data_IF_175029840204
#
_entry.id   IF_175029840204
#
_cell.length_a   1.000
_cell.length_b   1.000
_cell.length_c   1.000
_cell.angle_alpha   90.00
_cell.angle_beta   90.00
_cell.angle_gamma   90.00
#
_symmetry.space_group_name_H-M   'P 1'
#
loop_
_entity.id
_entity.type
_entity.pdbx_description
1 polymer ?
#
# COMPACT_ATOMS: atom_id res chain seq x y z
N UNK A 1 -9.40 -16.96 -7.14
CA UNK A 1 -9.81 -15.54 -7.11
C UNK A 1 -10.32 -15.10 -5.65
N UNK A 2 -11.22 -15.61 -5.50
CA UNK A 2 -12.19 -15.06 -3.81
C UNK A 2 -10.85 -15.73 -2.69
N UNK A 3 -9.88 -16.27 -2.53
CA UNK A 3 -9.28 -16.41 -1.71
C UNK A 3 -8.30 -15.56 -1.70
N UNK A 4 -7.63 -14.69 -2.93
CA UNK A 4 -6.94 -13.41 -2.83
C UNK A 4 -7.73 -12.38 -2.42
N UNK A 5 -9.01 -12.07 -2.78
CA UNK A 5 -9.46 -11.05 -2.78
C UNK A 5 -9.88 -10.63 -1.08
N UNK A 6 -10.56 -12.03 -0.84
CA UNK A 6 -10.57 -12.24 0.86
C UNK A 6 -9.59 -11.93 1.59
N UNK A 7 -8.07 -12.35 1.13
CA UNK A 7 -7.12 -12.27 2.38
C UNK A 7 -6.13 -10.98 2.00
N UNK A 8 -6.33 -10.52 0.59
CA UNK A 8 -5.80 -9.32 0.61
C UNK A 8 -6.63 -7.81 0.89
N UNK A 9 -7.83 -7.66 0.78
CA UNK A 9 -8.84 -6.87 1.84
C UNK A 9 -8.46 -7.12 3.35
N UNK A 10 -8.53 -8.11 3.92
CA UNK A 10 -8.11 -8.10 5.37
C UNK A 10 -6.62 -8.03 5.53
N UNK A 11 -5.35 -8.18 4.78
CA UNK A 11 -4.18 -7.45 4.64
C UNK A 11 -3.96 -6.30 4.89
N UNK A 12 -4.68 -5.31 3.44
CA UNK A 12 -4.69 -4.10 2.98
C UNK A 12 -5.51 -3.14 4.38
N UNK A 13 -6.50 -4.10 5.18
CA UNK A 13 -7.40 -3.35 6.35
C UNK A 13 -6.26 -3.27 6.97
N UNK A 14 -5.04 -4.32 7.54
CA UNK A 14 -4.51 -4.13 8.27
C UNK A 14 -3.08 -2.89 8.19
N UNK A 15 -2.72 -3.16 6.79
CA UNK A 15 -1.98 -2.21 6.19
C UNK A 15 -2.72 -0.54 6.34
N UNK A 16 -3.72 -0.21 5.95
CA UNK A 16 -4.55 1.11 6.10
C UNK A 16 -4.69 1.43 7.49
N UNK A 17 -4.34 0.43 8.46
CA UNK A 17 -4.60 1.12 10.06
C UNK A 17 -3.30 1.42 10.80
N UNK A 18 -1.78 0.58 9.95
CA UNK A 18 -0.78 1.02 10.53
C UNK A 18 -0.52 1.79 9.80
N UNK A 19 -0.68 2.59 8.37
CA UNK A 19 -1.01 3.72 7.49
C UNK A 19 -1.04 4.55 8.48
N UNK A 20 -2.42 4.87 8.57
CA UNK A 20 -2.76 5.61 9.61
C UNK A 20 -2.30 6.12 11.10
N UNK A 21 -1.84 4.81 11.19
CA UNK A 21 -1.16 5.42 12.77
C UNK A 21 0.24 5.97 12.91
N UNK A 22 1.07 5.49 11.81
CA UNK A 22 2.09 6.17 11.23
C UNK A 22 2.11 7.89 10.93
N UNK A 23 0.96 8.11 10.11
CA UNK A 23 0.50 9.56 9.94
C UNK A 23 0.11 10.22 10.91
N UNK A 24 -0.54 9.94 11.89
CA UNK A 24 -0.90 10.44 12.93
C UNK A 24 -0.04 10.94 14.34
N UNK A 25 1.09 9.72 14.41
CA UNK A 25 1.40 9.67 15.90
C UNK A 25 2.77 8.74 15.46
N UNK A 26 3.17 8.43 13.88
CA UNK A 26 4.41 7.80 13.85
C UNK A 26 5.44 8.79 13.24
N UNK A 27 6.30 8.05 12.53
CA UNK A 27 7.29 9.04 11.92
C UNK A 27 6.75 9.33 10.52
N UNK A 28 5.99 9.00 9.58
CA UNK A 28 4.83 9.94 9.22
C UNK A 28 4.44 11.49 9.03
N UNK A 29 4.60 11.15 10.47
CA UNK A 29 3.60 12.42 11.38
C UNK A 29 3.74 13.58 10.36
N UNK A 30 5.04 14.11 10.63
CA UNK A 30 6.05 15.57 10.24
C UNK A 30 6.23 15.56 8.73
N UNK A 31 6.35 16.45 7.94
CA UNK A 31 6.57 16.54 6.85
C UNK A 31 8.09 16.32 6.52
N UNK A 32 8.62 16.60 7.57
CA UNK A 32 10.32 16.26 7.25
C UNK A 32 10.50 15.50 7.96
N UNK A 33 9.73 14.16 8.68
CA UNK A 33 10.51 12.84 8.22
C UNK A 33 9.52 11.79 7.47
N UNK A 34 8.64 12.34 6.69
CA UNK A 34 7.80 11.87 5.98
C UNK A 34 8.69 11.77 4.71
N UNK A 35 9.52 12.84 4.10
CA UNK A 35 9.93 13.21 3.01
C UNK A 35 11.24 12.20 2.86
N UNK A 36 11.35 11.55 3.79
CA UNK A 36 12.61 10.51 3.07
C UNK A 36 11.99 9.50 2.67
N UNK A 37 11.21 8.34 3.50
CA UNK A 37 10.48 7.11 3.22
C UNK A 37 9.74 7.80 1.96
N UNK A 38 9.15 8.56 2.32
CA UNK A 38 8.33 8.76 0.83
C UNK A 38 9.06 8.90 -0.37
N UNK A 39 10.03 9.41 -0.26
CA UNK A 39 11.16 9.70 -1.45
C UNK A 39 11.72 8.77 -1.81
N UNK A 40 11.89 8.01 -1.10
CA UNK A 40 13.19 6.77 -1.32
C UNK A 40 11.60 5.46 -1.80
N UNK A 41 10.50 5.46 -1.48
CA UNK A 41 9.59 4.80 -1.54
C UNK A 41 9.05 4.99 -3.65
N UNK A 42 8.94 6.67 -3.74
CA UNK A 42 8.83 7.16 -5.14
C UNK A 42 9.95 6.51 -6.14
N UNK A 43 11.19 6.58 -5.64
CA UNK A 43 12.23 5.74 -6.78
C UNK A 43 12.57 5.01 -6.56
N UNK A 44 12.37 3.61 -5.85
CA UNK A 44 11.92 2.81 -5.22
C UNK A 44 11.10 1.82 -5.92
N UNK A 45 9.84 2.48 -6.65
CA UNK A 45 8.88 2.12 -7.40
C UNK A 45 9.63 2.60 -8.91
N UNK A 46 9.25 4.05 -8.67
CA UNK A 46 9.74 4.23 -10.76
C UNK A 46 10.77 3.50 -11.31
N UNK A 47 12.25 3.63 -10.61
CA UNK A 47 13.61 2.65 -10.87
C UNK A 47 12.90 1.23 -11.21
N UNK A 48 12.76 0.71 -10.62
CA UNK A 48 12.31 -1.02 -11.23
C UNK A 48 10.94 -0.94 -12.30
N UNK A 49 10.05 -0.43 -12.14
CA UNK A 49 9.01 0.02 -13.19
C UNK A 49 9.56 0.71 -14.84
N UNK A 50 10.47 1.55 -14.81
CA UNK A 50 11.18 2.02 -16.23
C UNK A 50 12.40 0.64 -16.26
N UNK A 51 12.72 0.66 -16.07
CA UNK A 51 13.70 -0.91 -16.23
C UNK A 51 13.30 -1.79 -16.44
N UNK A 52 12.65 -2.21 -16.11
CA UNK A 52 11.64 -3.28 -16.48
C UNK A 52 10.44 -3.15 -17.95
N UNK A 53 10.12 -1.63 -18.25
CA UNK A 53 9.45 -1.35 -19.68
C UNK A 53 10.55 -1.63 -20.80
N UNK A 54 12.13 -1.05 -20.15
CA UNK A 54 13.04 -0.93 -20.98
C UNK A 54 12.81 -2.42 -21.58
N UNK A 55 13.41 -3.41 -20.66
CA UNK A 55 13.35 -4.44 -21.05
C UNK A 55 12.28 -5.45 -21.51
N UNK A 56 11.02 -5.29 -20.98
CA UNK A 56 9.77 -5.83 -21.92
C UNK A 56 9.34 -4.81 -23.40
N UNK A 57 9.48 -3.98 -23.78
CA UNK A 57 9.64 -3.28 -24.17
C UNK A 57 9.35 -4.14 -25.96
N UNK A 58 9.15 -4.52 -25.89
CA UNK A 58 9.25 -5.94 -27.44
C UNK A 58 8.12 -6.53 -27.20
N UNK A 59 7.60 -7.39 -26.22
CA UNK A 59 6.50 -7.55 -25.63
C UNK A 59 5.09 -7.01 -25.37
N UNK A 60 4.29 -6.75 -26.10
CA UNK A 60 3.09 -6.33 -25.69
C UNK A 60 2.39 -7.17 -24.47
N UNK A 61 2.34 -8.29 -24.41
CA UNK A 61 1.52 -8.93 -22.99
C UNK A 61 2.98 -8.46 -21.97
N UNK A 62 4.22 -8.58 -21.92
CA UNK A 62 5.25 -8.23 -20.98
C UNK A 62 4.71 -7.24 -20.04
N UNK A 63 4.63 -6.17 -21.54
CA UNK A 63 4.37 -4.31 -20.98
C UNK A 63 3.26 -4.04 -19.84
N UNK A 64 2.67 -4.73 -19.73
CA UNK A 64 1.60 -4.82 -18.74
C UNK A 64 1.57 -5.16 -17.67
N UNK A 65 2.63 -5.88 -17.28
CA UNK A 65 3.44 -6.60 -16.21
C UNK A 65 4.12 -5.22 -15.58
N UNK A 66 4.43 -4.19 -15.66
CA UNK A 66 5.08 -3.10 -14.81
C UNK A 66 5.48 -2.55 -13.88
N UNK A 67 3.97 -2.71 -13.23
CA UNK A 67 3.61 -2.74 -11.87
C UNK A 67 3.77 -3.68 -10.68
N UNK A 68 4.21 -4.87 -11.15
CA UNK A 68 5.01 -5.95 -10.75
C UNK A 68 6.29 -6.16 -9.99
N UNK A 69 7.41 -5.40 -10.45
CA UNK A 69 8.42 -5.48 -9.81
C UNK A 69 8.51 -3.82 -9.18
N UNK A 70 7.32 -3.12 -8.81
CA UNK A 70 7.49 -1.97 -7.58
C UNK A 70 6.88 -2.62 -6.38
N UNK A 71 5.96 -3.73 -6.15
CA UNK A 71 5.77 -4.44 -4.92
C UNK A 71 6.92 -5.00 -4.25
N UNK A 72 6.97 -4.76 -3.06
CA UNK A 72 7.93 -5.41 -1.73
C UNK A 72 7.07 -5.80 -0.71
N UNK A 73 7.56 -7.47 -0.39
CA UNK A 73 6.16 -7.93 0.51
C UNK A 73 7.17 -7.26 1.89
N UNK A 74 6.84 -6.70 2.51
CA UNK A 74 6.38 -6.48 4.18
C UNK A 74 7.47 -7.17 4.62
N UNK A 75 6.36 -8.08 4.96
CA UNK A 75 6.29 -9.34 6.03
C UNK A 75 7.71 -10.29 5.74
N UNK A 76 7.86 -10.58 4.56
CA UNK A 76 9.57 -10.95 4.23
C UNK A 76 10.81 -10.29 4.51
N UNK A 77 10.54 -8.95 4.03
CA UNK A 77 11.73 -8.04 4.19
C UNK A 77 11.80 -7.52 5.92
N UNK A 78 10.51 -7.25 6.96
CA UNK A 78 10.60 -7.30 8.14
C UNK A 78 11.10 -9.11 8.94
N UNK A 79 10.76 -10.02 8.31
CA UNK A 79 11.36 -11.22 8.90
C UNK A 79 13.03 -11.53 8.62
N UNK A 80 13.20 -11.34 7.58
CA UNK A 80 14.73 -11.25 7.34
C UNK A 80 15.60 -10.28 7.71
N UNK A 81 15.15 -9.53 8.34
CA UNK A 81 15.70 -8.13 9.13
C UNK A 81 15.52 -8.40 10.69
N UNK A 82 14.29 -9.64 11.02
CA UNK A 82 14.41 -10.02 12.16
C UNK A 82 15.37 -10.97 13.22
N UNK A 83 16.01 -11.73 11.89
CA UNK A 83 16.92 -12.98 11.89
C UNK A 83 18.32 -12.22 12.39
N UNK A 84 18.36 -11.06 11.99
CA UNK A 84 19.44 -10.02 12.16
C UNK A 84 19.90 -9.92 13.56
N UNK A 85 18.85 -10.09 14.55
CA UNK A 85 18.79 -9.55 15.62
C UNK A 85 19.21 -8.61 16.02
N UNK A 86 19.87 -8.11 17.53
CA UNK A 86 20.18 -6.64 17.74
C UNK A 86 20.88 -6.46 16.89
N UNK A 87 22.03 -6.44 16.03
CA UNK A 87 22.40 -5.99 15.01
C UNK A 87 21.54 -4.99 14.11
N UNK A 88 20.71 -4.87 13.94
CA UNK A 88 19.27 -3.43 13.49
C UNK A 88 18.78 -2.83 14.58
N UNK A 89 19.35 -1.37 13.68
CA UNK A 89 18.79 -0.61 14.83
C UNK A 89 17.26 -0.47 14.47
N UNK A 90 16.03 -0.35 15.42
CA UNK A 90 14.47 0.14 15.78
C UNK A 90 14.09 1.17 14.42
N UNK A 91 14.75 2.05 14.26
CA UNK A 91 14.99 2.88 13.31
C UNK A 91 14.85 2.87 12.07
N UNK A 92 15.90 1.69 11.71
CA UNK A 92 15.38 1.03 10.51
C UNK A 92 14.82 0.20 10.03
N UNK A 93 14.38 -0.81 11.18
CA UNK A 93 12.81 -1.22 10.82
C UNK A 93 11.61 -0.54 10.88
N UNK A 94 11.17 0.74 11.54
CA UNK A 94 10.59 1.73 11.29
C UNK A 94 10.41 2.11 9.84
N UNK A 95 11.59 2.31 9.01
CA UNK A 95 12.09 3.31 8.19
C UNK A 95 11.62 2.13 6.86
N UNK A 96 12.35 0.86 7.14
CA UNK A 96 11.28 -0.09 5.78
C UNK A 96 10.22 -0.61 5.98
N UNK A 97 9.44 -0.17 7.67
CA UNK A 97 7.82 -0.55 7.44
C UNK A 97 7.50 0.44 6.78
N UNK A 98 7.88 1.99 6.80
CA UNK A 98 6.84 2.79 6.23
C UNK A 98 7.33 3.10 4.89
N UNK A 99 8.51 2.49 4.20
CA UNK A 99 8.76 2.81 2.85
C UNK A 99 8.29 1.66 2.00
N UNK A 100 7.77 0.66 2.58
CA UNK A 100 7.41 -0.71 1.81
C UNK A 100 5.92 -0.20 2.11
N UNK A 101 5.20 0.37 3.15
CA UNK A 101 3.97 0.42 3.55
C UNK A 101 3.55 1.87 2.21
N UNK A 102 4.89 2.44 1.98
CA UNK A 102 4.00 3.69 0.90
C UNK A 102 4.38 2.99 -0.68
N UNK A 103 5.20 2.15 -0.83
CA UNK A 103 5.06 1.09 -2.18
C UNK A 103 3.97 0.57 -2.42
N UNK A 104 3.39 -0.57 -1.48
CA UNK A 104 2.55 -1.25 -1.52
C UNK A 104 1.17 -0.62 -2.04
N UNK A 105 0.98 0.34 -1.08
CA UNK A 105 -0.36 1.59 -1.35
C UNK A 105 0.05 2.30 -2.92
N UNK A 106 1.35 2.51 -3.13
CA UNK A 106 1.35 3.05 -4.45
C UNK A 106 1.13 2.09 -5.56
N UNK A 107 1.44 0.63 -5.56
CA UNK A 107 1.07 -0.27 -6.22
C UNK A 107 -0.19 -0.46 -6.77
N UNK A 108 -1.02 -0.86 -5.47
CA UNK A 108 -2.31 -1.09 -5.11
C UNK A 108 -3.01 0.09 -5.96
N UNK A 109 -2.81 1.72 -5.94
CA UNK A 109 -3.65 2.37 -6.72
C UNK A 109 -3.15 2.95 -8.29
N UNK A 110 -2.04 2.58 -8.75
CA UNK A 110 -1.19 2.37 -10.06
C UNK A 110 -2.45 1.24 -10.45
N UNK A 111 -2.55 0.05 -9.88
CA UNK A 111 -3.03 -1.05 -10.17
C UNK A 111 -4.37 -0.68 -10.49
N UNK A 112 -5.53 -0.23 -9.94
CA UNK A 112 -6.74 0.07 -9.35
C UNK A 112 -6.78 1.27 -10.84
N UNK A 113 -5.87 1.89 -10.84
CA UNK A 113 -6.49 3.21 -11.55
C UNK A 113 -6.18 3.03 -13.45
N UNK A 114 -4.88 1.83 -13.52
CA UNK A 114 -4.58 1.63 -15.01
C UNK A 114 -4.91 0.45 -15.49
N UNK A 115 -5.26 -0.98 -14.15
CA UNK A 115 -5.60 -2.10 -14.57
C UNK A 115 -7.52 -2.40 -14.50
N UNK A 116 -8.32 -1.55 -14.24
CA UNK A 116 -9.89 -1.98 -14.12
C UNK A 116 -10.28 -1.12 -15.34
N UNK A 117 -10.45 -2.47 -16.00
CA UNK A 117 -11.75 -2.25 -17.04
C UNK A 117 -12.69 -2.60 -16.99
N UNK A 118 -13.47 -2.94 -15.82
CA UNK A 118 -15.13 -3.55 -15.96
C UNK A 118 -15.55 -2.65 -14.72
N UNK A 119 -15.58 -1.79 -14.27
CA UNK A 119 -16.48 -0.63 -13.19
C UNK A 119 -17.84 -0.49 -13.83
N UNK A 120 -18.66 -1.48 -12.84
CA UNK A 120 -20.04 -1.45 -12.98
C UNK A 120 -20.24 -0.24 -12.18
N UNK A 121 -21.06 1.14 -12.88
CA UNK A 121 -21.40 2.12 -12.05
C UNK A 121 -22.36 2.15 -11.37
N UNK A 122 -23.22 0.82 -10.67
CA UNK A 122 -24.15 0.08 -9.34
C UNK A 122 -23.45 -0.05 -8.51
N UNK A 123 -22.06 -0.46 -8.90
CA UNK A 123 -21.04 -1.05 -8.19
C UNK A 123 -20.46 0.01 -7.18
N UNK A 124 -19.67 0.83 -7.99
CA UNK A 124 -19.69 2.62 -7.65
C UNK A 124 -20.31 2.97 -6.79
N UNK A 125 -21.42 3.38 -7.40
CA UNK A 125 -22.71 3.74 -6.23
C UNK A 125 -22.79 2.96 -4.78
N UNK A 126 -22.74 2.13 -5.01
CA UNK A 126 -23.14 0.92 -3.61
C UNK A 126 -21.63 1.45 -2.87
N UNK A 127 -20.43 1.38 -3.16
CA UNK A 127 -19.39 1.98 -2.67
C UNK A 127 -18.94 2.90 -1.92
N UNK A 128 -19.54 4.07 -2.95
CA UNK A 128 -19.27 5.63 -2.56
C UNK A 128 -20.44 5.77 -1.26
N UNK A 129 -21.64 4.97 -1.28
CA UNK A 129 -22.68 5.00 -0.30
C UNK A 129 -21.91 4.44 0.74
N UNK A 130 -21.55 2.98 0.93
CA UNK A 130 -20.91 2.46 2.34
C UNK A 130 -19.63 3.96 2.42
N UNK A 131 -18.59 3.66 1.88
CA UNK A 131 -17.82 5.19 2.15
C UNK A 131 -18.46 6.48 2.77
N UNK A 132 -19.29 6.59 2.60
CA UNK A 132 -20.13 8.06 3.14
C UNK A 132 -20.66 7.54 4.77
N UNK A 133 -20.87 6.12 4.76
CA UNK A 133 -21.25 5.82 5.91
C UNK A 133 -20.57 5.49 7.03
N UNK A 134 -19.25 5.05 6.60
CA UNK A 134 -18.35 5.36 7.50
C UNK A 134 -17.51 6.29 7.84
N UNK A 135 -17.42 7.80 7.02
CA UNK A 135 -17.14 9.03 7.02
C UNK A 135 -17.88 9.36 8.42
N UNK A 136 -19.36 9.22 8.20
CA UNK A 136 -20.71 9.82 8.92
C UNK A 136 -20.33 8.88 10.73
N UNK A 137 -20.42 7.66 10.36
CA UNK A 137 -19.79 6.98 11.55
C UNK A 137 -18.60 7.90 12.30
N UNK A 138 -17.39 7.86 11.23
CA UNK A 138 -16.27 8.50 11.93
C UNK A 138 -16.95 9.72 13.07
N UNK A 139 -17.16 11.02 11.96
CA UNK A 139 -17.13 11.95 12.55
C UNK A 139 -19.01 12.11 14.04
N UNK A 140 -19.37 10.77 13.88
CA UNK A 140 -20.47 10.91 14.98
C UNK A 140 -19.27 10.44 15.96
N UNK A 141 -18.14 9.89 16.12
CA UNK A 141 -17.50 9.72 17.15
C UNK A 141 -17.83 7.63 17.42
N UNK A 142 -18.35 7.38 16.89
CA UNK A 142 -19.20 5.97 16.91
C UNK A 142 -17.65 4.71 17.01
N UNK A 143 -17.89 4.37 18.21
CA UNK A 143 -16.34 3.47 18.55
C UNK A 143 -16.92 1.61 18.70
N UNK A 144 -18.36 1.72 18.49
CA UNK A 144 -18.05 0.57 18.65
C UNK A 144 -18.23 -0.21 16.96
N UNK A 145 -17.25 -1.47 17.39
CA UNK A 145 -16.96 -2.44 16.29
C UNK A 145 -17.91 -2.75 15.32
N UNK A 146 -18.87 -3.65 16.08
CA UNK A 146 -19.98 -3.83 15.38
C UNK A 146 -20.81 -3.56 14.36
N UNK A 147 -20.71 -2.30 13.91
CA UNK A 147 -21.23 -1.57 13.28
C UNK A 147 -20.14 -0.90 11.84
N UNK A 148 -19.19 -1.29 11.93
CA UNK A 148 -18.29 -1.06 10.95
C UNK A 148 -17.64 -2.33 10.05
#
# INVERSE_FOLDING_TARGET
LWINDALMAVFFLLVGLEVKRELVIGSLASRQRAAFPVIAAIGGMVVPALLFLAFAWQDPVARDGWAIPAATDIAFALGVLALLGSRVPTALKIFLMALAIIDDLGAIVIIALFYTSDLSVLSLSVAAVAIAVLALLNIFNVRRTGIY
#
